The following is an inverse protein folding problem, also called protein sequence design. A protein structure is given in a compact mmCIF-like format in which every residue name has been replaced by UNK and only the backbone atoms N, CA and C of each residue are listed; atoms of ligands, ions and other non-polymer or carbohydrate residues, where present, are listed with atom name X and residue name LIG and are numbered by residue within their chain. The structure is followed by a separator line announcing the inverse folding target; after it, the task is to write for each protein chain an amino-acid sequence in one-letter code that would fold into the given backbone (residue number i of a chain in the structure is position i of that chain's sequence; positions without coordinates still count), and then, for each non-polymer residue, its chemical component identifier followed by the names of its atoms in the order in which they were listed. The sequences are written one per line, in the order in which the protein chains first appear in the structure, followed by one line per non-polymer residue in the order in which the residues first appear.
data_IF_464685395471
#
_entry.id   IF_464685395471
#
_cell.length_a   1.000
_cell.length_b   1.000
_cell.length_c   1.000
_cell.angle_alpha   90.00
_cell.angle_beta   90.00
_cell.angle_gamma   90.00
#
_symmetry.space_group_name_H-M   'P 1'
#
loop_
_entity.id
_entity.type
_entity.pdbx_description
1 polymer ?
#
# COMPACT_ATOMS: atom_id res chain seq x y z
N UNK A 1 10.44 -5.25 7.43
CA UNK A 1 9.88 -5.19 5.89
C UNK A 1 9.38 -3.72 6.26
N UNK A 2 9.71 -2.91 4.88
CA UNK A 2 9.23 -1.48 5.03
C UNK A 2 8.27 -0.98 4.35
N UNK A 3 7.47 -0.28 4.05
CA UNK A 3 6.61 0.78 3.21
C UNK A 3 6.60 2.05 3.38
N UNK A 4 7.82 2.41 2.91
CA UNK A 4 8.05 3.95 2.72
C UNK A 4 7.34 5.03 1.50
N UNK A 5 6.24 5.62 2.14
CA UNK A 5 5.96 7.02 1.45
C UNK A 5 6.52 7.79 1.68
N UNK A 6 7.25 8.35 0.57
CA UNK A 6 8.65 9.33 0.36
C UNK A 6 7.78 10.72 -0.51
N UNK A 7 8.35 12.12 0.40
CA UNK A 7 7.53 13.21 0.42
C UNK A 7 7.63 13.40 -1.11
N UNK A 8 8.04 13.07 -1.59
CA UNK A 8 7.74 13.58 -3.44
C UNK A 8 6.91 12.48 -4.17
N UNK A 9 6.06 11.96 -3.46
CA UNK A 9 4.91 10.68 -3.94
C UNK A 9 5.92 9.43 -4.38
N UNK A 10 6.69 9.22 -4.75
CA UNK A 10 7.68 7.90 -4.80
C UNK A 10 6.80 6.85 -3.35
N UNK A 11 6.92 5.37 -3.55
CA UNK A 11 6.96 4.62 -2.72
C UNK A 11 7.84 3.82 -3.12
N UNK A 12 8.54 2.97 -1.90
CA UNK A 12 9.53 2.00 -2.13
C UNK A 12 9.26 0.93 -0.87
N UNK A 13 8.84 -0.26 -1.67
CA UNK A 13 8.93 -1.63 -0.44
C UNK A 13 10.67 -1.87 -0.20
N UNK A 14 10.98 -2.00 1.17
CA UNK A 14 12.13 -2.73 1.46
C UNK A 14 12.36 -3.86 2.66
N UNK A 15 13.28 -4.72 2.29
CA UNK A 15 13.01 -6.10 2.96
C UNK A 15 12.17 -7.09 2.76
N UNK A 16 11.32 -7.01 1.64
CA UNK A 16 10.15 -7.45 0.83
C UNK A 16 9.41 -6.79 -0.11
N UNK A 17 8.59 -7.27 -0.89
CA UNK A 17 7.99 -6.84 -2.22
C UNK A 17 8.52 -5.62 -2.67
N UNK A 18 9.61 -6.00 -2.74
CA UNK A 18 10.70 -5.37 -4.22
C UNK A 18 10.30 -5.49 -5.55
N UNK A 19 9.89 -7.07 -5.73
CA UNK A 19 9.30 -6.89 -7.00
C UNK A 19 7.87 -6.38 -7.76
N UNK A 20 7.30 -4.85 -6.68
CA UNK A 20 6.17 -4.20 -6.86
C UNK A 20 7.09 -2.99 -6.29
N UNK A 21 8.13 -2.67 -7.07
CA UNK A 21 9.11 -0.89 -6.61
C UNK A 21 9.85 -1.32 -8.64
N UNK A 22 9.96 0.13 -8.74
CA UNK A 22 9.19 1.72 -7.46
C UNK A 22 7.66 1.51 -7.86
N UNK A 23 7.21 2.02 -7.06
CA UNK A 23 5.62 2.50 -6.71
C UNK A 23 5.70 3.84 -6.65
N UNK A 24 4.26 4.54 -6.54
CA UNK A 24 3.92 5.50 -6.16
C UNK A 24 2.81 5.45 -4.90
N UNK A 25 2.50 6.84 -4.75
CA UNK A 25 1.35 7.17 -3.88
C UNK A 25 1.01 8.42 -3.95
N UNK A 26 -0.15 9.02 -3.44
CA UNK A 26 -0.98 9.87 -3.63
C UNK A 26 -1.82 9.98 -2.27
N UNK A 27 -2.77 10.85 -2.10
CA UNK A 27 -3.68 11.09 -0.99
C UNK A 27 -4.79 11.71 -1.84
N UNK A 28 -5.90 11.38 -1.40
CA UNK A 28 -7.57 12.72 -2.21
C UNK A 28 -8.00 12.40 -0.44
N UNK A 29 -8.32 12.94 0.03
CA UNK A 29 -8.50 13.32 1.49
C UNK A 29 -8.25 12.75 2.15
N UNK A 30 -9.01 11.83 2.88
CA UNK A 30 -8.89 10.61 3.70
C UNK A 30 -8.39 9.23 3.12
N UNK A 31 -8.31 9.17 1.83
CA UNK A 31 -8.02 7.98 1.30
C UNK A 31 -6.17 7.89 0.76
N UNK A 32 -5.69 7.03 1.07
CA UNK A 32 -4.20 7.07 0.77
C UNK A 32 -4.24 6.21 -0.67
N UNK A 33 -3.73 6.19 -1.85
CA UNK A 33 -4.08 5.52 -3.07
C UNK A 33 -2.70 5.05 -3.22
N UNK A 34 -1.99 3.98 -3.16
CA UNK A 34 -0.85 2.87 -3.76
C UNK A 34 -0.82 2.49 -5.17
N UNK A 35 0.06 3.43 -5.84
CA UNK A 35 0.14 2.32 -7.30
C UNK A 35 1.69 1.40 -7.04
N UNK A 36 1.25 0.17 -7.23
CA UNK A 36 2.45 -0.90 -7.08
C UNK A 36 3.07 -0.77 -8.35
N UNK A 37 4.44 -0.60 -8.88
CA UNK A 37 5.28 -1.33 -10.33
C UNK A 37 5.37 -2.29 -10.26
N UNK A 38 6.93 -2.72 -10.84
CA UNK A 38 7.20 -3.82 -10.81
C UNK A 38 6.52 -4.37 -12.25
N UNK A 39 7.27 -5.98 -12.14
CA UNK A 39 6.68 -6.97 -12.88
C UNK A 39 5.52 -7.85 -12.24
N UNK A 40 5.90 -7.72 -10.74
CA UNK A 40 5.12 -8.87 -10.15
C UNK A 40 3.36 -9.01 -10.51
N UNK A 41 2.55 -10.15 -10.64
CA UNK A 41 1.06 -10.15 -10.74
C UNK A 41 0.70 -9.41 -9.80
N UNK A 42 -0.52 -8.44 -10.31
CA UNK A 42 -1.32 -7.72 -9.24
C UNK A 42 -2.10 -8.80 -8.83
N UNK A 43 -2.45 -8.57 -6.91
CA UNK A 43 -3.20 -9.79 -6.45
C UNK A 43 -4.51 -9.55 -6.45
N UNK A 44 -5.31 -8.83 -7.51
CA UNK A 44 -6.64 -8.49 -7.24
C UNK A 44 -7.64 -9.63 -7.13
N UNK A 45 -7.72 -10.96 -6.73
CA UNK A 45 -8.29 -12.05 -6.19
C UNK A 45 -8.01 -11.88 -5.04
N UNK A 46 -7.28 -11.57 -4.35
CA UNK A 46 -6.85 -11.27 -2.87
C UNK A 46 -7.91 -10.03 -2.32
N UNK A 47 -7.45 -8.66 -3.14
CA UNK A 47 -8.23 -7.71 -2.85
C UNK A 47 -9.70 -7.96 -2.40
N UNK A 48 -9.71 -8.25 -4.12
CA UNK A 48 -11.82 -8.93 -3.87
C UNK A 48 -12.35 -9.55 -2.60
N UNK A 49 -11.54 -10.71 -2.54
CA UNK A 49 -11.90 -10.95 -0.85
C UNK A 49 -11.70 -10.09 -0.07
N UNK A 50 -11.01 -9.47 0.07
CA UNK A 50 -11.08 -8.59 1.22
C UNK A 50 -11.76 -7.42 1.39
N UNK A 51 -12.14 -6.34 0.44
CA UNK A 51 -13.07 -5.48 0.38
C UNK A 51 -14.06 -5.34 1.07
N UNK A 52 -14.55 -6.39 0.64
CA UNK A 52 -16.02 -6.74 1.53
C UNK A 52 -15.84 -6.61 3.29
N UNK A 53 -14.92 -6.90 3.51
CA UNK A 53 -14.29 -6.87 5.39
C UNK A 53 -13.89 -5.58 5.47
N UNK A 54 -13.55 -5.04 4.55
CA UNK A 54 -12.31 -4.01 4.91
C UNK A 54 -11.51 -4.14 5.79
N UNK A 55 -10.67 -5.29 4.91
CA UNK A 55 -9.40 -5.53 5.76
C UNK A 55 -8.32 -4.42 5.85
N UNK A 56 -7.23 -4.48 7.04
CA UNK A 56 -7.00 -3.43 7.06
C UNK A 56 -6.81 -1.71 6.46
N UNK A 57 -8.50 -1.38 6.86
CA UNK A 57 -8.54 0.13 6.05
C UNK A 57 -8.85 -0.03 4.20
N UNK A 58 -8.70 -1.35 4.00
CA UNK A 58 -9.11 -1.13 2.18
C UNK A 58 -10.39 -0.77 1.91
N UNK A 59 -10.39 0.25 0.90
CA UNK A 59 -11.71 0.87 0.09
C UNK A 59 -11.59 0.63 -0.79
N UNK A 60 -10.63 0.54 -1.85
CA UNK A 60 -11.12 -0.22 -3.08
C UNK A 60 -9.51 -0.76 -3.54
N UNK A 61 -9.50 -1.14 -5.00
CA UNK A 61 -8.82 -1.86 -5.99
C UNK A 61 -9.20 -1.09 -7.05
N UNK A 62 -7.89 -1.21 -8.03
CA UNK A 62 -8.17 -1.17 -10.12
C UNK A 62 -6.81 -1.74 -10.26
N UNK A 63 -6.90 -2.73 -11.00
CA UNK A 63 -5.99 -3.83 -11.20
C UNK A 63 -5.55 -3.20 -12.88
N UNK A 64 -6.05 -2.80 -13.67
CA UNK A 64 -5.49 -2.22 -14.80
C UNK A 64 -4.64 -0.69 -14.47
N UNK A 65 -5.04 -0.21 -13.53
CA UNK A 65 -4.05 1.27 -12.79
C UNK A 65 -2.97 0.32 -12.23
N UNK A 66 -3.35 -0.67 -11.52
CA UNK A 66 -2.42 -1.23 -10.27
C UNK A 66 -2.77 -0.78 -8.97
N UNK A 67 -3.63 -0.26 -8.64
CA UNK A 67 -3.58 0.28 -7.38
C UNK A 67 -4.57 -0.17 -6.27
N UNK A 68 -4.33 0.35 -5.49
CA UNK A 68 -4.69 -0.04 -3.82
C UNK A 68 -4.95 1.12 -3.30
N UNK A 69 -6.47 1.30 -3.00
CA UNK A 69 -7.01 2.06 -2.28
C UNK A 69 -7.44 2.23 -0.36
N UNK A 70 -6.95 2.71 0.50
CA UNK A 70 -7.19 2.56 1.57
C UNK A 70 -7.69 3.84 2.47
N UNK A 71 -8.55 3.67 3.73
CA UNK A 71 -8.53 4.73 4.74
C UNK A 71 -7.74 4.85 5.07
N UNK A 72 -6.98 6.36 5.34
CA UNK A 72 -5.77 6.78 5.77
C UNK A 72 -6.05 7.79 6.56
N UNK A 73 -6.35 8.42 7.63
CA UNK A 73 -6.53 9.25 8.59
C UNK A 73 -5.04 9.27 9.82
N UNK A 74 -5.39 10.52 10.40
CA UNK A 74 -4.40 11.15 11.50
C UNK A 74 -4.34 9.43 12.71
N UNK A 75 -5.59 8.91 13.24
CA UNK A 75 -5.87 7.40 13.55
C UNK A 75 -5.13 5.74 13.26
N UNK A 76 -5.00 6.43 11.64
CA UNK A 76 -4.34 5.09 11.20
C UNK A 76 -3.26 4.56 11.72
N UNK A 77 -3.02 3.24 11.97
CA UNK A 77 -1.94 2.82 12.98
C UNK A 77 -1.36 2.04 11.87
N UNK A 78 -2.21 1.14 10.69
CA UNK A 78 -1.43 0.28 9.92
C UNK A 78 -1.91 0.31 8.98
N UNK A 79 -1.41 -0.13 7.96
CA UNK A 79 -2.21 -0.60 6.75
C UNK A 79 -2.03 -2.20 5.87
N UNK A 80 -2.90 -2.78 5.92
CA UNK A 80 -2.99 -4.05 5.48
C UNK A 80 -2.50 -4.15 3.75
N UNK A 81 -0.86 -4.56 3.17
CA UNK A 81 -0.85 -5.20 2.20
C UNK A 81 -0.55 -6.21 1.18
N UNK A 82 -1.39 -7.14 1.18
CA UNK A 82 -0.87 -8.60 0.69
C UNK A 82 -0.85 -9.70 1.60
N UNK A 83 -2.10 -9.39 2.89
CA UNK A 83 -1.85 -10.37 4.37
C UNK A 83 -0.82 -9.50 5.03
N UNK A 84 0.47 -8.89 4.97
CA UNK A 84 1.47 -7.78 5.74
C UNK A 84 0.75 -6.74 6.33
N UNK A 85 0.74 -6.30 7.78
CA UNK A 85 0.55 -5.03 8.52
C UNK A 85 1.63 -4.40 8.25
N UNK A 86 1.55 -3.11 7.80
CA UNK A 86 2.29 -2.03 7.46
C UNK A 86 2.30 -1.53 8.48
N UNK A 87 2.71 -1.14 10.02
CA UNK A 87 2.21 0.02 11.04
C UNK A 87 2.86 1.01 10.63
N UNK A 88 2.49 2.22 11.16
CA UNK A 88 2.93 3.39 11.08
C UNK A 88 4.22 3.34 12.25
N UNK A 89 5.62 3.23 11.79
CA UNK A 89 6.64 3.03 12.41
C UNK A 89 7.85 4.47 12.06
N UNK A 90 8.27 4.80 12.92
CA UNK A 90 8.91 6.17 13.01
C UNK A 90 10.38 5.91 12.10
N UNK A 91 11.01 4.46 12.75
CA UNK A 91 12.29 4.01 12.44
C UNK A 91 12.13 2.97 11.24
N UNK A 92 11.97 2.85 9.77
CA UNK A 92 12.24 2.46 9.12
C UNK A 92 13.93 2.71 8.32
N UNK A 93 15.04 1.93 8.96
CA UNK A 93 16.16 2.17 8.77
C UNK A 93 16.29 2.16 7.26
N UNK A 94 16.65 3.23 6.32
CA UNK A 94 17.14 2.97 5.25
C UNK A 94 18.83 2.67 5.28
N UNK A 95 19.31 1.21 5.02
CA UNK A 95 20.67 1.20 4.87
C UNK A 95 20.59 1.53 3.41
#
# INVERSE_FOLDING_TARGET
MCMLLQSDGSLVFKGGFDFYNPGSWRRDGDVLIVTVGGKAPFPAELYKEQLPKHIGGLTGYNEKRREISYRFDASTEFINFDNFYFYRAERCHAQ
#
